data_IF_916693721199
#
_entry.id   IF_916693721199
#
_cell.length_a   1.000
_cell.length_b   1.000
_cell.length_c   1.000
_cell.angle_alpha   90.00
_cell.angle_beta   90.00
_cell.angle_gamma   90.00
#
_symmetry.space_group_name_H-M   'P 1'
#
loop_
_entity.id
_entity.type
_entity.pdbx_description
1 polymer ?
#
# COMPACT_ATOMS: atom_id res chain seq x y z
N UNK A 1 16.57 7.12 8.49
CA UNK A 1 17.22 8.25 7.92
C UNK A 1 17.77 8.18 6.83
N UNK A 2 17.84 8.81 5.11
CA UNK A 2 18.72 8.32 3.85
C UNK A 2 19.61 9.52 4.22
N UNK A 3 20.98 8.77 4.06
CA UNK A 3 21.80 10.27 3.87
C UNK A 3 22.51 9.79 2.61
N UNK A 4 21.76 10.77 1.98
CA UNK A 4 22.59 11.19 0.35
C UNK A 4 24.28 11.85 0.62
N UNK A 5 25.00 10.84 -0.18
CA UNK A 5 26.61 11.29 -0.75
C UNK A 5 26.35 11.65 -2.03
N UNK A 6 26.36 13.06 -2.21
CA UNK A 6 26.66 13.50 -3.69
C UNK A 6 28.40 14.08 -3.70
N UNK A 7 29.01 13.33 -4.44
CA UNK A 7 30.15 13.42 -5.04
C UNK A 7 30.65 15.17 -5.92
N UNK A 8 31.45 15.19 -4.77
CA UNK A 8 31.65 16.98 -5.76
C UNK A 8 31.94 16.92 -7.22
N UNK A 9 32.26 16.39 -8.46
CA UNK A 9 32.32 15.97 -9.71
C UNK A 9 31.22 16.02 -10.00
N UNK A 10 29.66 15.15 -9.46
CA UNK A 10 28.66 15.59 -9.72
C UNK A 10 27.81 16.79 -9.44
N UNK A 11 28.86 17.85 -8.36
CA UNK A 11 28.13 18.99 -8.25
C UNK A 11 28.49 19.68 -9.32
N UNK A 12 29.69 19.92 -9.48
CA UNK A 12 30.07 20.63 -10.71
C UNK A 12 29.44 20.54 -12.09
N UNK A 13 29.55 19.08 -12.48
CA UNK A 13 28.33 18.92 -14.03
C UNK A 13 26.89 19.64 -13.41
N UNK A 14 26.56 18.98 -12.47
CA UNK A 14 25.17 19.55 -12.05
C UNK A 14 24.92 21.24 -12.01
N UNK A 15 25.58 21.82 -12.92
CA UNK A 15 25.02 23.34 -12.90
C UNK A 15 23.83 24.34 -12.77
N UNK A 16 23.27 23.45 -12.46
CA UNK A 16 21.53 24.28 -11.75
C UNK A 16 20.82 23.41 -10.09
N UNK A 17 22.10 23.18 -9.44
CA UNK A 17 21.96 22.28 -8.67
C UNK A 17 22.58 23.27 -7.05
N UNK A 18 21.29 23.73 -6.44
CA UNK A 18 21.55 24.49 -5.32
C UNK A 18 21.31 24.18 -4.06
N UNK A 19 22.59 24.07 -3.29
CA UNK A 19 23.09 23.51 -1.60
C UNK A 19 22.09 24.66 -0.77
N UNK A 20 20.75 24.37 -0.42
CA UNK A 20 20.12 24.92 0.99
C UNK A 20 19.75 24.98 2.30
N UNK A 21 19.86 25.57 3.12
CA UNK A 21 19.37 25.27 4.22
C UNK A 21 18.46 24.36 5.02
N UNK A 22 17.24 24.10 3.84
CA UNK A 22 16.25 23.74 3.67
C UNK A 22 16.72 22.60 3.16
N UNK A 23 17.40 21.97 1.96
CA UNK A 23 17.65 21.23 1.16
C UNK A 23 18.00 21.47 0.31
N UNK A 24 18.18 20.33 -1.16
CA UNK A 24 19.14 20.29 -2.24
C UNK A 24 18.28 20.61 -3.71
N UNK A 25 18.26 21.96 -4.00
CA UNK A 25 17.69 22.60 -5.19
C UNK A 25 17.83 22.83 -6.62
N UNK A 26 17.38 22.24 -7.46
CA UNK A 26 17.40 22.17 -8.58
C UNK A 26 16.35 22.41 -9.84
N UNK A 27 17.10 23.91 -10.37
CA UNK A 27 16.44 24.72 -11.56
C UNK A 27 15.67 25.95 -9.90
N UNK A 28 15.10 26.86 -10.63
CA UNK A 28 14.33 27.66 -10.26
C UNK A 28 12.97 27.04 -9.63
N UNK A 29 12.24 26.79 -10.59
CA UNK A 29 10.99 25.80 -10.47
C UNK A 29 10.61 25.07 -9.49
N UNK A 30 11.84 24.46 -8.94
CA UNK A 30 11.31 23.16 -8.44
C UNK A 30 11.75 23.55 -7.08
N UNK A 31 11.09 22.48 -5.76
CA UNK A 31 11.12 23.26 -4.65
C UNK A 31 12.77 21.93 -4.32
N UNK A 32 13.25 22.36 -3.14
CA UNK A 32 13.82 21.90 -2.20
C UNK A 32 13.71 20.34 -1.69
N UNK A 33 14.80 19.61 -2.34
CA UNK A 33 14.50 18.24 -1.78
C UNK A 33 14.81 17.94 -0.10
N UNK A 34 13.49 17.61 0.24
CA UNK A 34 13.49 17.37 1.82
C UNK A 34 13.46 15.92 1.96
N UNK A 35 13.99 15.33 3.50
CA UNK A 35 14.20 13.96 3.68
C UNK A 35 12.75 13.42 4.42
N UNK A 36 11.69 14.65 4.67
CA UNK A 36 10.43 14.79 5.05
C UNK A 36 9.25 14.28 3.64
N UNK A 37 8.98 12.96 3.44
CA UNK A 37 8.01 12.72 2.60
C UNK A 37 7.19 13.66 2.44
N UNK A 38 6.94 15.19 1.91
CA UNK A 38 6.07 15.93 1.71
C UNK A 38 5.10 15.15 1.08
N UNK A 39 4.54 14.06 1.39
CA UNK A 39 3.58 14.62 0.83
C UNK A 39 2.46 14.95 0.64
N UNK A 40 2.03 16.15 -0.68
CA UNK A 40 1.72 17.01 -1.09
C UNK A 40 0.06 17.23 -0.38
N UNK A 41 -0.12 17.40 0.75
CA UNK A 41 -1.59 17.65 1.11
C UNK A 41 -2.06 18.56 0.27
N UNK A 42 -2.47 19.13 -0.33
CA UNK A 42 -3.05 20.28 -1.15
C UNK A 42 -4.56 20.11 0.19
N UNK A 43 -4.50 20.74 1.09
CA UNK A 43 -5.84 21.39 1.91
C UNK A 43 -6.58 21.86 0.83
N UNK A 44 -6.73 22.64 0.08
CA UNK A 44 -7.45 23.23 -0.38
C UNK A 44 -6.87 23.16 -2.72
N UNK A 45 -8.03 22.60 -3.14
CA UNK A 45 -7.43 22.50 -4.86
C UNK A 45 -7.28 24.07 -4.95
N UNK A 46 -6.35 24.78 -5.85
CA UNK A 46 -6.53 25.89 -6.72
C UNK A 46 -7.60 26.05 -7.39
N UNK A 47 -7.69 26.98 -7.44
CA UNK A 47 -9.15 27.12 -8.69
C UNK A 47 -9.46 26.57 -9.61
N UNK A 48 -8.14 26.24 -10.54
CA UNK A 48 -8.32 25.44 -11.98
C UNK A 48 -8.76 23.94 -11.90
N UNK A 49 -8.12 23.20 -10.46
CA UNK A 49 -8.32 22.07 -9.91
C UNK A 49 -9.74 21.69 -8.66
N UNK A 50 -10.44 22.56 -8.55
CA UNK A 50 -11.64 22.72 -7.63
C UNK A 50 -12.67 21.49 -8.28
N UNK A 51 -12.91 21.59 -9.53
CA UNK A 51 -14.10 20.12 -9.99
C UNK A 51 -13.17 19.10 -9.87
N UNK A 52 -11.90 19.02 -10.17
CA UNK A 52 -11.51 17.52 -9.98
C UNK A 52 -11.23 17.16 -8.54
N UNK A 53 -11.00 18.16 -7.59
CA UNK A 53 -10.90 17.90 -6.28
C UNK A 53 -11.89 17.90 -5.43
N UNK A 54 -13.18 18.12 -6.25
CA UNK A 54 -14.54 17.91 -5.83
C UNK A 54 -15.09 15.83 -6.34
N UNK A 55 -14.61 16.26 -7.27
CA UNK A 55 -14.99 14.86 -8.13
C UNK A 55 -14.14 13.52 -7.47
N UNK A 56 -12.95 14.02 -7.00
CA UNK A 56 -11.68 13.03 -6.33
C UNK A 56 -12.95 12.79 -4.70
N UNK A 57 -12.98 13.75 -4.43
CA UNK A 57 -13.77 13.56 -3.11
C UNK A 57 -14.99 13.07 -2.86
N UNK A 58 -16.10 13.02 -3.63
CA UNK A 58 -16.94 12.57 -3.88
C UNK A 58 -16.46 11.00 -4.31
N UNK A 59 -15.64 10.52 -4.62
CA UNK A 59 -15.26 8.71 -4.72
C UNK A 59 -14.26 8.15 -3.51
N UNK A 60 -13.97 8.80 -2.26
CA UNK A 60 -13.47 8.81 -1.60
C UNK A 60 -14.43 8.15 -0.31
N UNK A 61 -13.50 6.82 0.09
CA UNK A 61 -14.47 6.27 1.39
C UNK A 61 -13.11 5.67 2.20
N UNK A 62 -13.88 6.17 3.28
CA UNK A 62 -13.13 5.48 4.57
C UNK A 62 -12.80 3.86 4.65
N UNK A 63 -13.74 3.04 3.94
CA UNK A 63 -13.86 1.40 3.99
C UNK A 63 -14.25 1.28 2.68
N UNK A 64 -14.35 -0.27 2.23
CA UNK A 64 -14.33 -0.74 1.21
C UNK A 64 -15.95 -1.25 1.17
N UNK A 65 -16.46 -1.10 2.29
CA UNK A 65 -17.84 -1.41 2.49
C UNK A 65 -18.69 0.18 1.65
N UNK A 66 -18.22 0.92 2.11
CA UNK A 66 -18.75 2.89 1.48
C UNK A 66 -18.01 2.83 0.06
N UNK A 67 -16.94 1.92 -0.42
CA UNK A 67 -16.83 2.69 -1.82
C UNK A 67 -17.85 1.98 -2.77
N UNK A 68 -18.67 3.05 -2.98
CA UNK A 68 -19.31 3.00 -4.19
C UNK A 68 -18.91 3.48 -5.64
N UNK A 69 -18.74 2.86 -6.30
CA UNK A 69 -17.96 2.56 -7.87
C UNK A 69 -18.85 2.11 -8.97
N UNK A 70 -19.16 2.27 -10.04
CA UNK A 70 -19.59 1.27 -10.81
C UNK A 70 -18.74 0.27 -11.22
N UNK A 71 -17.32 0.48 -11.68
CA UNK A 71 -16.09 0.30 -12.05
C UNK A 71 -14.52 0.01 -11.39
N UNK A 72 -15.10 -0.22 -10.26
CA UNK A 72 -14.11 -0.38 -9.26
C UNK A 72 -12.52 -1.02 -9.76
N UNK A 73 -11.49 -0.49 -9.67
CA UNK A 73 -10.17 -1.03 -10.14
C UNK A 73 -9.81 -2.45 -10.34
N UNK A 74 -10.16 -3.28 -8.59
CA UNK A 74 -9.95 -4.12 -8.52
C UNK A 74 -11.16 -5.31 -8.99
N UNK A 75 -11.81 -5.00 -9.70
CA UNK A 75 -12.78 -5.55 -10.74
C UNK A 75 -12.40 -5.42 -11.86
N UNK A 76 -11.30 -4.75 -12.52
CA UNK A 76 -11.39 -4.43 -14.18
C UNK A 76 -10.00 -5.40 -14.12
N UNK A 77 -10.29 -6.25 -15.64
CA UNK A 77 -8.75 -7.77 -15.48
C UNK A 77 -7.56 -6.60 -16.50
N UNK A 78 -8.42 -5.56 -16.92
CA UNK A 78 -7.13 -5.29 -17.68
C UNK A 78 -5.98 -4.37 -16.85
N UNK A 79 -6.09 -3.92 -15.78
CA UNK A 79 -5.27 -3.55 -14.80
C UNK A 79 -4.49 -4.72 -13.87
N UNK A 80 -4.87 -5.63 -14.13
CA UNK A 80 -4.56 -7.26 -13.58
C UNK A 80 -2.83 -7.35 -14.29
N UNK A 81 -2.17 -7.23 -13.74
CA UNK A 81 -0.32 -7.86 -13.20
C UNK A 81 -0.60 -8.75 -13.47
N UNK A 82 0.09 -9.82 -14.78
CA UNK A 82 0.56 -11.14 -14.70
C UNK A 82 1.54 -11.49 -14.37
N UNK A 83 1.77 -11.65 -12.82
CA UNK A 83 3.06 -12.17 -12.14
C UNK A 83 3.15 -13.61 -12.85
N UNK A 84 4.57 -13.15 -13.70
CA UNK A 84 5.49 -14.27 -13.91
C UNK A 84 5.37 -15.56 -12.51
N UNK A 85 4.96 -16.41 -12.40
CA UNK A 85 5.30 -17.42 -11.18
C UNK A 85 6.77 -17.45 -12.41
N UNK A 86 8.42 -18.11 -11.30
CA UNK A 86 8.91 -18.19 -12.06
C UNK A 86 8.79 -19.80 -12.33
N UNK A 87 8.58 -19.95 -13.63
CA UNK A 87 8.72 -20.85 -14.48
C UNK A 87 10.32 -21.40 -14.53
N UNK A 88 10.59 -22.64 -13.14
CA UNK A 88 12.03 -22.87 -13.66
C UNK A 88 12.68 -22.23 -12.49
N UNK A 89 12.13 -21.42 -11.03
CA UNK A 89 13.00 -22.19 -9.96
C UNK A 89 11.95 -22.65 -8.91
N UNK A 90 12.24 -24.12 -8.46
CA UNK A 90 11.82 -24.81 -7.16
C UNK A 90 10.76 -24.37 -6.07
N UNK A 91 10.32 -22.94 -6.94
CA UNK A 91 9.54 -22.95 -5.83
C UNK A 91 7.87 -23.87 -5.38
N UNK A 92 8.73 -24.53 -5.06
CA UNK A 92 7.12 -25.74 -4.78
C UNK A 92 5.87 -25.01 -3.84
N UNK A 93 4.66 -25.24 -4.80
CA UNK A 93 3.82 -24.14 -3.80
C UNK A 93 3.55 -24.87 -2.58
N UNK A 94 3.40 -24.28 -1.95
CA UNK A 94 3.50 -24.31 -0.04
C UNK A 94 1.77 -25.51 0.09
N UNK A 95 2.34 -26.89 0.92
CA UNK A 95 1.00 -27.64 0.58
C UNK A 95 1.30 -28.13 2.39
N UNK A 96 1.04 -26.91 3.14
CA UNK A 96 1.38 -26.67 4.39
C UNK A 96 -0.16 -27.16 5.13
N UNK A 97 -0.06 -28.13 5.80
CA UNK A 97 -0.69 -27.94 7.27
C UNK A 97 -0.68 -27.21 8.14
N UNK A 98 -2.01 -26.35 8.50
CA UNK A 98 -1.95 -25.50 9.90
C UNK A 98 -1.59 -25.89 10.98
N UNK A 99 -0.50 -25.04 11.59
CA UNK A 99 -0.56 -25.65 13.16
C UNK A 99 -1.77 -25.14 13.58
N UNK A 100 -2.60 -26.05 14.19
CA UNK A 100 -4.10 -25.58 14.73
C UNK A 100 -4.22 -24.59 15.17
N UNK A 101 -5.14 -23.83 15.22
CA UNK A 101 -5.57 -21.90 15.88
C UNK A 101 -7.10 -22.65 16.81
N UNK A 102 -6.58 -21.96 18.17
CA UNK A 102 -7.29 -22.25 19.22
C UNK A 102 -9.11 -22.31 19.02
N UNK A 103 -10.36 -22.06 19.28
CA UNK A 103 -11.58 -22.78 19.16
C UNK A 103 -12.17 -20.72 18.77
N UNK A 104 -11.83 -20.56 19.64
CA UNK A 104 -12.02 -18.87 19.79
C UNK A 104 -11.31 -18.12 18.47
N UNK A 105 -10.11 -17.88 18.20
CA UNK A 105 -9.93 -17.45 17.02
C UNK A 105 -10.00 -17.69 15.74
N UNK A 106 -10.71 -19.38 15.47
CA UNK A 106 -11.11 -19.75 14.55
C UNK A 106 -12.40 -19.13 14.20
N UNK A 107 -13.19 -19.05 14.92
CA UNK A 107 -14.19 -18.20 15.20
C UNK A 107 -14.18 -16.76 14.87
N UNK A 108 -13.28 -15.80 15.34
CA UNK A 108 -13.22 -14.83 14.23
C UNK A 108 -12.73 -14.84 13.30
N UNK A 109 -11.16 -15.77 12.91
CA UNK A 109 -10.91 -15.83 11.60
C UNK A 109 -12.32 -15.95 10.82
N UNK A 110 -12.95 -16.78 10.59
CA UNK A 110 -13.90 -17.11 10.16
C UNK A 110 -14.80 -15.85 9.63
N UNK A 111 -15.36 -15.05 10.50
CA UNK A 111 -15.93 -14.28 10.76
C UNK A 111 -15.84 -13.06 10.05
N UNK A 112 -14.21 -12.89 9.64
CA UNK A 112 -13.39 -11.96 9.27
C UNK A 112 -13.39 -12.55 7.37
N UNK A 113 -13.07 -13.87 7.58
CA UNK A 113 -13.02 -14.18 5.95
C UNK A 113 -14.21 -14.39 5.29
N UNK A 114 -15.84 -14.42 6.05
CA UNK A 114 -16.51 -14.04 5.41
C UNK A 114 -17.27 -12.88 5.00
N UNK A 115 -16.71 -11.69 6.11
CA UNK A 115 -16.42 -10.27 5.47
C UNK A 115 -15.53 -10.33 4.52
N UNK A 116 -14.35 -10.63 3.83
CA UNK A 116 -13.44 -10.56 2.73
C UNK A 116 -14.39 -11.09 1.61
N UNK A 117 -15.21 -12.62 2.14
CA UNK A 117 -16.18 -12.99 0.86
C UNK A 117 -17.10 -12.20 0.46
N UNK A 118 -17.71 -11.38 1.49
CA UNK A 118 -19.27 -10.57 0.86
C UNK A 118 -18.29 -9.50 0.37
N UNK A 119 -17.04 -8.53 0.64
CA UNK A 119 -16.58 -7.49 0.17
C UNK A 119 -16.18 -7.93 -1.49
N UNK A 120 -16.05 -9.36 -1.60
CA UNK A 120 -15.42 -10.11 -2.97
C UNK A 120 -14.42 -9.85 -3.03
N UNK A 121 -13.39 -10.02 -2.04
CA UNK A 121 -11.39 -9.23 -2.23
C UNK A 121 -11.26 -11.13 -2.17
N UNK A 122 -11.74 -12.13 -1.57
CA UNK A 122 -11.46 -13.70 -1.80
C UNK A 122 -12.65 -14.39 -2.24
N UNK A 123 -12.43 -15.63 -2.58
CA UNK A 123 -12.85 -16.88 -3.18
C UNK A 123 -12.97 -17.87 -3.34
N UNK A 124 -13.42 -18.57 -2.49
CA UNK A 124 -13.54 -20.24 -2.66
C UNK A 124 -12.92 -20.99 -3.74
N UNK A 125 -11.74 -21.26 -3.52
CA UNK A 125 -10.70 -22.55 -4.23
C UNK A 125 -11.16 -23.58 -4.67
N UNK A 126 -10.56 -23.96 -5.47
CA UNK A 126 -10.23 -25.97 -5.45
C UNK A 126 -9.41 -26.34 -5.57
N UNK A 127 -8.47 -25.22 -5.43
CA UNK A 127 -6.72 -25.77 -5.58
C UNK A 127 -6.00 -26.63 -5.11
N UNK A 128 -5.22 -27.43 -5.72
CA UNK A 128 -4.54 -28.33 -4.04
C UNK A 128 -3.29 -27.86 -3.29
N UNK A 129 -3.37 -26.02 -3.70
CA UNK A 129 -1.94 -25.52 -2.91
C UNK A 129 -2.65 -24.62 -1.68
N UNK A 130 -1.81 -24.76 -0.56
CA UNK A 130 -2.69 -24.03 0.50
C UNK A 130 -1.26 -23.32 1.32
N UNK A 131 -1.99 -22.05 2.27
CA UNK A 131 -0.59 -21.17 2.60
C UNK A 131 -1.38 -21.40 4.35
N UNK A 132 -0.59 -21.44 5.47
CA UNK A 132 -1.27 -21.68 6.35
C UNK A 132 -1.75 -19.84 6.79
N UNK A 133 -2.72 -20.10 7.09
CA UNK A 133 -2.90 -18.63 8.41
C UNK A 133 -3.36 -18.46 9.27
N UNK A 134 -2.46 -17.59 10.42
CA UNK A 134 -3.08 -17.71 11.57
C UNK A 134 -3.92 -16.48 12.13
N UNK A 135 -4.73 -16.03 13.39
CA UNK A 135 -5.27 -15.18 13.79
C UNK A 135 -4.48 -14.57 14.56
N UNK A 136 -4.39 -13.10 14.39
CA UNK A 136 -3.92 -12.57 14.99
C UNK A 136 -4.50 -11.15 15.76
N UNK A 137 -5.00 -10.93 16.99
CA UNK A 137 -5.37 -9.81 17.73
C UNK A 137 -4.52 -8.96 17.58
N UNK A 138 -4.77 -7.85 16.59
CA UNK A 138 -3.66 -6.72 16.92
C UNK A 138 -4.13 -5.86 18.11
N UNK A 139 -5.04 -6.09 18.55
CA UNK A 139 -6.09 -5.08 19.83
C UNK A 139 -5.02 -5.47 20.89
N UNK A 140 -4.65 -6.43 20.94
CA UNK A 140 -4.18 -7.44 22.39
C UNK A 140 -2.58 -6.51 22.20
N UNK A 141 -2.02 -6.96 21.08
CA UNK A 141 -0.56 -6.35 20.85
C UNK A 141 -0.20 -5.36 21.40
N UNK A 142 -1.18 -4.20 21.77
CA UNK A 142 -1.04 -2.63 22.05
C UNK A 142 -0.45 -2.57 23.71
N UNK A 143 -0.93 -3.76 24.39
CA UNK A 143 -1.19 -4.08 25.84
C UNK A 143 0.50 -4.70 26.11
N UNK A 144 1.07 -5.54 25.28
CA UNK A 144 2.29 -6.49 25.95
C UNK A 144 3.90 -6.13 24.79
N UNK A 145 3.70 -4.22 24.50
CA UNK A 145 5.08 -3.94 24.52
C UNK A 145 5.55 -3.11 25.18
N UNK A 146 5.46 -3.33 26.45
CA UNK A 146 5.57 -2.54 27.46
C UNK A 146 6.40 -3.61 28.68
N UNK A 147 7.37 -3.64 28.74
CA UNK A 147 8.07 -4.56 29.97
C UNK A 147 9.52 -4.40 29.72
#
# INVERSE_FOLDING_TARGET
MAEIFLGFDLYHKAQKLQVLPTGLKYKRYFQPFSTIPRIFAITDAPAPYADISNKLKQCCADSHADFKHPHPLWKNPEFFIQLPFKLNEDANPIKASHPGMTPDDLVLAREECNQLLALGLIEPTKSNWACPAFYVNKRTEKSEGKR
#
